data_IF_614537855946
#
_entry.id   IF_614537855946
#
_cell.length_a   1.000
_cell.length_b   1.000
_cell.length_c   1.000
_cell.angle_alpha   90.00
_cell.angle_beta   90.00
_cell.angle_gamma   90.00
#
_symmetry.space_group_name_H-M   'P 1'
#
loop_
_entity.id
_entity.type
_entity.pdbx_description
1 polymer ?
#
# COMPACT_ATOMS: atom_id res chain seq x y z
N UNK A 1 0.49 12.08 -24.39
CA UNK A 1 1.34 12.38 -24.26
C UNK A 1 2.96 11.88 -25.16
N UNK A 2 3.87 12.17 -25.68
CA UNK A 2 4.51 11.08 -26.46
C UNK A 2 5.80 10.69 -25.46
N UNK A 3 6.04 9.09 -25.14
CA UNK A 3 6.37 8.56 -24.00
C UNK A 3 8.54 8.77 -24.57
N UNK A 4 7.99 9.66 -25.70
CA UNK A 4 9.73 10.12 -25.82
C UNK A 4 10.33 11.67 -25.27
N UNK A 5 9.96 11.58 -24.11
CA UNK A 5 10.31 12.70 -23.54
C UNK A 5 10.52 12.43 -22.38
N UNK A 6 10.14 11.27 -21.50
CA UNK A 6 10.88 10.57 -20.57
C UNK A 6 11.60 9.65 -20.69
N UNK A 7 12.82 9.84 -19.37
CA UNK A 7 14.39 8.90 -19.64
C UNK A 7 14.56 8.44 -18.09
N UNK A 8 15.04 7.41 -18.25
CA UNK A 8 15.86 6.94 -17.22
C UNK A 8 16.87 7.13 -17.31
N UNK A 9 17.54 7.45 -15.82
CA UNK A 9 18.91 7.43 -15.32
C UNK A 9 19.03 6.74 -14.17
N UNK A 10 20.14 6.09 -14.32
CA UNK A 10 20.56 5.15 -13.50
C UNK A 10 22.32 5.69 -12.63
N UNK A 11 22.07 6.44 -11.09
CA UNK A 11 22.97 7.32 -10.63
C UNK A 11 23.81 5.92 -9.69
N UNK A 12 23.72 5.10 -9.76
CA UNK A 12 24.82 4.26 -9.13
C UNK A 12 24.30 3.46 -8.00
N UNK A 13 22.80 3.87 -7.82
CA UNK A 13 22.12 4.12 -5.77
C UNK A 13 20.76 4.40 -5.81
N UNK A 14 20.24 5.53 -6.78
CA UNK A 14 18.94 5.62 -7.09
C UNK A 14 18.72 5.74 -8.75
N UNK A 15 17.13 5.07 -9.33
CA UNK A 15 16.37 5.57 -10.00
C UNK A 15 15.98 6.85 -10.18
N UNK A 16 16.31 7.39 -11.11
CA UNK A 16 15.58 8.74 -11.68
C UNK A 16 15.35 8.91 -12.84
N UNK A 17 13.59 8.73 -12.95
CA UNK A 17 13.02 9.25 -14.23
C UNK A 17 13.23 10.39 -14.51
N UNK A 18 13.16 11.36 -15.69
CA UNK A 18 13.03 12.67 -15.89
C UNK A 18 12.74 13.12 -16.91
N UNK A 19 11.93 14.00 -17.16
CA UNK A 19 10.61 14.71 -18.16
C UNK A 19 11.34 15.35 -18.79
N UNK A 20 11.79 16.01 -19.73
CA UNK A 20 12.24 17.06 -20.70
C UNK A 20 11.04 17.90 -21.16
N UNK A 21 11.10 18.91 -20.73
CA UNK A 21 9.67 19.77 -20.51
C UNK A 21 9.63 20.70 -21.75
N UNK A 22 8.80 20.85 -22.91
CA UNK A 22 8.45 20.98 -24.03
C UNK A 22 9.00 22.86 -23.58
N UNK A 23 9.18 23.84 -24.47
CA UNK A 23 9.73 25.01 -24.81
C UNK A 23 8.27 25.85 -24.25
N UNK A 24 7.00 25.19 -24.95
CA UNK A 24 5.71 25.54 -24.91
C UNK A 24 4.78 25.24 -23.47
N UNK A 25 5.39 23.96 -22.77
CA UNK A 25 4.86 23.86 -21.84
C UNK A 25 5.16 24.67 -20.39
N UNK A 26 3.66 24.90 -19.97
CA UNK A 26 4.09 25.71 -18.41
C UNK A 26 3.99 24.62 -17.33
N UNK A 27 4.56 25.12 -16.43
CA UNK A 27 5.13 24.44 -15.02
C UNK A 27 3.58 24.67 -14.37
N UNK A 28 3.42 23.80 -13.11
CA UNK A 28 2.66 24.22 -12.20
C UNK A 28 3.18 23.94 -11.16
N UNK A 29 3.75 25.61 -10.72
CA UNK A 29 4.38 25.93 -9.50
C UNK A 29 3.93 25.45 -8.29
N UNK A 30 2.52 25.92 -7.96
CA UNK A 30 1.59 25.45 -7.07
C UNK A 30 1.89 24.00 -6.61
N UNK A 31 1.80 23.20 -7.29
CA UNK A 31 1.64 21.75 -7.47
C UNK A 31 3.35 21.27 -6.76
N UNK A 32 3.76 21.75 -7.13
CA UNK A 32 5.76 21.66 -7.08
C UNK A 32 5.97 22.09 -5.63
N UNK A 33 5.39 23.27 -4.67
CA UNK A 33 5.34 23.64 -3.90
C UNK A 33 4.83 22.69 -2.78
N UNK A 34 3.87 22.21 -3.13
CA UNK A 34 2.79 21.22 -2.16
C UNK A 34 3.64 19.76 -2.16
N UNK A 35 4.09 19.51 -3.25
CA UNK A 35 5.06 18.31 -3.27
C UNK A 35 6.53 18.52 -2.75
N UNK A 36 7.50 19.33 -2.01
CA UNK A 36 8.03 19.67 -1.63
C UNK A 36 7.64 20.14 0.04
N UNK A 37 6.29 20.19 0.77
CA UNK A 37 6.30 20.38 1.93
C UNK A 37 5.68 18.72 2.47
N UNK A 38 4.72 18.11 1.46
CA UNK A 38 4.03 16.78 1.51
C UNK A 38 3.90 16.23 0.82
N UNK A 39 4.63 15.22 0.08
CA UNK A 39 4.34 14.32 -1.15
C UNK A 39 3.11 13.26 -0.45
N UNK A 40 2.28 13.15 -1.58
CA UNK A 40 1.30 12.16 -1.30
C UNK A 40 1.65 10.83 -1.61
N UNK A 41 0.87 9.95 -0.59
CA UNK A 41 1.41 8.28 -0.62
C UNK A 41 0.78 7.96 -2.24
N UNK A 42 1.92 7.11 -2.21
CA UNK A 42 1.83 6.72 -3.95
C UNK A 42 2.65 7.28 -4.86
N UNK A 43 2.64 8.24 -4.97
CA UNK A 43 3.73 9.67 -5.31
C UNK A 43 5.37 9.77 -4.99
N UNK A 44 5.93 9.20 -6.23
CA UNK A 44 7.49 9.63 -6.45
C UNK A 44 7.88 10.89 -6.24
N UNK A 45 9.35 11.10 -5.60
CA UNK A 45 9.19 12.53 -4.98
C UNK A 45 9.44 13.26 -6.19
N UNK A 46 9.27 14.03 -6.72
CA UNK A 46 9.07 15.29 -7.78
C UNK A 46 10.16 16.17 -7.14
N UNK A 47 11.18 16.59 -8.49
CA UNK A 47 12.02 17.99 -8.55
C UNK A 47 11.42 18.57 -10.00
N UNK A 48 11.95 20.13 -9.64
CA UNK A 48 12.40 20.72 -10.98
C UNK A 48 13.56 21.29 -11.19
N UNK A 49 13.90 21.00 -11.76
CA UNK A 49 15.48 21.80 -12.81
C UNK A 49 15.26 22.36 -13.97
N UNK A 50 15.80 23.48 -13.48
CA UNK A 50 16.00 24.53 -14.76
C UNK A 50 17.53 25.08 -14.94
N UNK A 51 18.06 24.69 -16.22
CA UNK A 51 19.66 24.86 -16.15
C UNK A 51 19.85 25.06 -17.59
N UNK A 52 20.94 25.89 -18.83
CA UNK A 52 20.98 25.95 -20.14
C UNK A 52 20.36 25.91 -20.64
N UNK A 53 18.90 26.79 -20.27
CA UNK A 53 17.05 26.25 -21.16
C UNK A 53 16.82 24.61 -21.73
N UNK A 54 17.37 24.10 -20.31
CA UNK A 54 16.80 23.10 -20.50
C UNK A 54 16.07 23.22 -19.32
N UNK A 55 14.60 22.61 -19.06
CA UNK A 55 14.04 22.61 -18.04
C UNK A 55 13.32 20.71 -17.79
N UNK A 56 13.70 20.02 -16.78
CA UNK A 56 13.92 18.34 -16.46
C UNK A 56 12.85 18.73 -15.01
N UNK A 57 12.01 17.83 -15.41
CA UNK A 57 11.08 17.41 -13.87
C UNK A 57 11.63 15.56 -13.57
N UNK A 58 12.33 16.11 -12.69
CA UNK A 58 13.16 14.47 -12.02
C UNK A 58 11.91 14.17 -10.88
N UNK A 59 12.13 12.09 -11.49
CA UNK A 59 11.26 12.14 -10.26
C UNK A 59 12.31 10.55 -9.51
N UNK A 60 12.48 10.56 -8.21
CA UNK A 60 13.12 10.03 -7.70
C UNK A 60 12.44 8.72 -6.66
N UNK A 61 13.30 7.74 -7.10
CA UNK A 61 12.53 6.09 -6.98
C UNK A 61 13.38 5.78 -5.59
N UNK A 62 12.91 5.53 -4.95
CA UNK A 62 13.08 3.95 -3.71
C UNK A 62 14.19 3.15 -4.39
N UNK A 63 14.85 2.29 -3.91
CA UNK A 63 15.02 1.07 -4.42
C UNK A 63 13.64 0.06 -4.63
N UNK A 64 13.73 -0.07 -6.05
CA UNK A 64 12.05 -0.51 -6.35
C UNK A 64 12.21 -1.08 -7.71
N UNK A 65 11.03 -1.85 -7.85
CA UNK A 65 11.34 -2.62 -9.65
C UNK A 65 10.15 -1.78 -10.09
N UNK A 66 10.48 -1.87 -11.80
CA UNK A 66 9.71 -1.32 -12.89
C UNK A 66 8.03 -2.08 -12.38
N UNK A 67 6.95 -1.55 -12.06
CA UNK A 67 5.27 -2.44 -12.17
C UNK A 67 5.30 -3.75 -13.13
N UNK A 68 5.81 -2.80 -14.33
CA UNK A 68 5.36 -3.99 -15.97
C UNK A 68 6.39 -5.56 -15.63
N UNK A 69 7.86 -5.06 -14.96
CA UNK A 69 8.37 -6.09 -14.68
C UNK A 69 8.07 -7.21 -13.47
N UNK A 70 7.77 -6.55 -12.49
CA UNK A 70 7.10 -7.57 -11.04
C UNK A 70 5.73 -7.95 -11.38
N UNK A 71 4.88 -7.62 -12.12
CA UNK A 71 3.17 -8.49 -12.50
C UNK A 71 3.74 -9.88 -13.32
N UNK A 72 4.74 -10.20 -13.77
CA UNK A 72 5.19 -11.04 -14.33
C UNK A 72 5.33 -12.69 -13.55
N UNK A 73 5.31 -12.14 -12.14
CA UNK A 73 5.21 -13.13 -11.00
C UNK A 73 3.52 -13.43 -11.04
N UNK A 74 3.71 -14.90 -10.34
CA UNK A 74 2.58 -15.49 -9.69
C UNK A 74 2.29 -14.48 -7.96
N UNK A 75 0.67 -14.34 -8.32
CA UNK A 75 0.86 -13.22 -6.96
C UNK A 75 -0.61 -14.03 -6.60
N UNK A 76 -0.90 -13.78 -5.04
CA UNK A 76 -1.47 -14.13 -4.73
C UNK A 76 -2.70 -12.97 -4.03
N UNK A 77 -4.45 -13.78 -4.42
CA UNK A 77 -5.07 -12.53 -4.00
C UNK A 77 -4.41 -11.27 -2.95
N UNK A 78 -3.75 -12.05 -1.72
CA UNK A 78 -3.66 -10.76 -1.08
C UNK A 78 -2.12 -9.83 -1.41
N UNK A 79 -1.52 -10.34 -2.56
CA UNK A 79 -0.80 -9.21 -2.97
C UNK A 79 -1.20 -8.25 -4.09
N UNK A 80 -2.37 -9.20 -4.76
CA UNK A 80 -3.43 -8.74 -6.10
C UNK A 80 -3.91 -7.29 -5.57
N UNK A 81 -4.95 -7.71 -4.38
CA UNK A 81 -5.45 -6.69 -4.07
C UNK A 81 -4.71 -5.32 -3.33
N UNK A 82 -3.76 -5.58 -3.04
CA UNK A 82 -2.61 -4.56 -1.84
C UNK A 82 -1.95 -3.39 -3.27
N UNK A 83 -1.79 -4.37 -3.76
CA UNK A 83 -1.03 -3.88 -5.67
C UNK A 83 -2.14 -2.70 -5.97
N UNK A 84 -3.37 -3.17 -6.19
CA UNK A 84 -4.56 -2.44 -6.85
C UNK A 84 -4.56 -1.16 -5.85
N UNK A 85 -5.21 -1.64 -4.68
CA UNK A 85 -4.94 -0.30 -3.43
C UNK A 85 -4.04 0.63 -3.14
N UNK A 86 -2.75 0.37 -3.46
CA UNK A 86 -1.80 1.04 -3.77
C UNK A 86 -2.14 2.31 -4.94
N UNK A 87 -2.05 1.48 -6.08
CA UNK A 87 -2.08 2.62 -7.10
C UNK A 87 -3.44 3.33 -7.15
N UNK A 88 -4.62 2.67 -6.35
CA UNK A 88 -6.04 3.75 -6.38
C UNK A 88 -5.75 4.79 -5.41
N UNK A 89 -4.57 4.65 -4.51
CA UNK A 89 -4.18 6.06 -3.41
C UNK A 89 -3.27 7.05 -4.24
N UNK A 90 -2.35 6.43 -5.06
CA UNK A 90 -1.77 7.43 -6.18
C UNK A 90 -2.85 8.08 -7.26
N UNK A 91 -4.15 7.50 -7.52
CA UNK A 91 -5.08 7.90 -8.18
C UNK A 91 -6.16 8.97 -7.46
N UNK A 92 -6.29 8.65 -6.21
CA UNK A 92 -6.89 9.15 -5.05
C UNK A 92 -6.05 10.73 -4.33
N UNK A 93 -5.71 11.78 -5.85
CA UNK A 93 -4.97 12.70 -5.06
C UNK A 93 -5.53 13.72 -5.25
N UNK A 94 -6.75 14.07 -5.59
CA UNK A 94 -7.57 14.70 -5.57
C UNK A 94 -7.70 15.70 -4.32
N UNK A 95 -7.37 14.93 -3.12
CA UNK A 95 -7.61 15.61 -1.86
C UNK A 95 -6.45 16.46 -1.32
N UNK A 96 -5.11 15.92 -1.79
CA UNK A 96 -4.14 17.31 -1.94
C UNK A 96 -4.40 18.34 -2.75
N UNK A 97 -5.28 18.46 -3.36
CA UNK A 97 -5.93 19.95 -4.09
C UNK A 97 -5.03 20.02 -5.46
N UNK A 98 -4.60 18.71 -6.00
CA UNK A 98 -3.51 18.45 -7.07
C UNK A 98 -4.48 17.67 -8.28
N UNK A 99 -4.35 17.70 -9.48
CA UNK A 99 -4.96 17.41 -10.58
C UNK A 99 -4.82 15.89 -10.69
N UNK A 100 -5.36 14.63 -10.89
CA UNK A 100 -4.99 12.99 -10.82
C UNK A 100 -4.43 13.20 -12.65
N UNK A 101 -4.74 14.36 -13.21
CA UNK A 101 -3.84 14.26 -14.77
C UNK A 101 -2.80 14.55 -14.55
N UNK A 102 -2.07 14.90 -13.47
CA UNK A 102 -0.64 15.23 -13.69
C UNK A 102 -0.02 13.22 -13.50
N UNK A 103 -0.83 12.69 -12.58
CA UNK A 103 0.06 11.30 -12.45
C UNK A 103 0.39 10.22 -13.71
N UNK A 104 1.25 9.82 -14.18
CA UNK A 104 1.35 9.26 -15.04
C UNK A 104 0.96 7.77 -15.05
N UNK A 105 -0.36 7.36 -15.85
CA UNK A 105 -1.16 5.94 -16.13
C UNK A 105 -0.19 4.84 -17.16
N UNK A 106 0.96 4.70 -16.76
CA UNK A 106 1.67 3.78 -17.37
C UNK A 106 2.84 2.85 -16.25
N UNK A 107 2.24 1.60 -16.82
CA UNK A 107 3.22 0.39 -15.91
C UNK A 107 4.60 0.72 -16.16
N UNK A 108 5.27 1.40 -17.49
CA UNK A 108 6.89 1.26 -17.34
C UNK A 108 7.01 2.53 -16.98
N UNK A 109 6.20 3.31 -16.18
CA UNK A 109 6.17 4.54 -15.00
C UNK A 109 5.98 4.37 -14.06
N UNK A 110 5.69 3.08 -13.71
CA UNK A 110 5.09 2.99 -11.89
C UNK A 110 5.98 1.72 -11.07
N UNK A 111 6.77 2.30 -10.18
CA UNK A 111 7.97 1.24 -9.38
C UNK A 111 6.75 0.70 -8.46
N UNK A 112 7.73 -0.62 -8.33
CA UNK A 112 7.39 -0.99 -6.27
C UNK A 112 8.19 -1.28 -5.98
N UNK A 113 7.96 -1.54 -4.78
CA UNK A 113 8.84 -1.88 -3.82
C UNK A 113 8.64 -3.19 -3.24
N UNK A 114 9.62 -4.41 -3.84
CA UNK A 114 8.99 -5.80 -3.58
C UNK A 114 8.24 -5.88 -2.26
N UNK A 115 8.94 -5.97 -0.83
CA UNK A 115 8.59 -6.40 0.37
C UNK A 115 7.61 -5.76 0.83
N UNK A 116 7.23 -4.43 0.47
CA UNK A 116 6.12 -3.91 0.72
C UNK A 116 4.84 -3.76 0.34
N UNK A 117 5.09 -3.93 -1.15
CA UNK A 117 4.04 -4.02 -2.32
C UNK A 117 3.88 -2.14 -2.56
N UNK A 118 4.14 -1.88 -1.66
CA UNK A 118 4.50 0.16 -1.97
C UNK A 118 4.37 0.13 -3.03
N UNK A 119 3.62 1.40 -4.08
CA UNK A 119 3.76 1.50 -5.39
C UNK A 119 4.27 3.09 -5.55
N UNK A 120 4.95 3.45 -6.15
CA UNK A 120 5.57 4.86 -6.77
C UNK A 120 4.89 5.17 -7.83
N UNK A 121 3.73 6.29 -8.24
CA UNK A 121 3.67 6.42 -9.54
C UNK A 121 4.41 7.39 -9.58
N UNK A 122 4.87 8.14 -11.17
CA UNK A 122 5.38 9.62 -11.45
C UNK A 122 4.22 10.37 -11.87
N UNK A 123 4.51 11.57 -11.67
CA UNK A 123 4.09 12.79 -11.85
C UNK A 123 4.67 13.99 -12.87
N UNK A 124 3.40 14.47 -13.59
CA UNK A 124 4.16 15.48 -14.43
C UNK A 124 3.45 16.88 -14.36
N UNK A 125 3.79 17.63 -13.28
CA UNK A 125 2.90 18.51 -13.09
C UNK A 125 2.91 20.32 -14.54
N UNK A 126 2.77 19.54 -15.34
CA UNK A 126 2.36 20.59 -16.56
C UNK A 126 1.20 21.07 -16.65
N UNK A 127 0.70 22.26 -16.84
CA UNK A 127 -0.41 22.85 -17.21
C UNK A 127 -0.83 22.62 -18.70
N UNK A 128 -2.24 22.30 -18.61
CA UNK A 128 -2.55 22.04 -20.12
C UNK A 128 -2.46 19.99 -20.39
N UNK A 129 -1.47 19.71 -19.77
CA UNK A 129 -1.05 18.44 -20.52
C UNK A 129 -1.67 17.49 -19.37
N UNK A 130 -3.44 16.91 -20.18
CA UNK A 130 -4.16 16.62 -18.78
C UNK A 130 -4.04 15.00 -19.56
N UNK A 131 -3.16 14.74 -18.53
CA UNK A 131 -3.93 12.68 -18.90
C UNK A 131 -5.05 12.65 -18.20
N UNK A 132 -5.91 12.03 -18.93
CA UNK A 132 -7.19 12.16 -18.93
C UNK A 132 -8.25 11.50 -17.96
N UNK A 133 -8.72 11.76 -17.28
CA UNK A 133 -9.60 11.13 -16.22
C UNK A 133 -10.05 10.02 -16.61
N UNK A 134 -10.44 9.63 -17.79
CA UNK A 134 -11.16 8.56 -18.27
C UNK A 134 -10.16 7.65 -18.94
N UNK A 135 -8.92 7.96 -18.73
CA UNK A 135 -7.65 6.88 -18.70
C UNK A 135 -8.03 5.72 -17.85
N UNK A 136 -8.42 6.09 -16.59
CA UNK A 136 -7.92 5.00 -15.01
C UNK A 136 -8.64 4.06 -15.16
N UNK A 137 -9.68 3.73 -15.86
CA UNK A 137 -10.01 2.84 -16.14
C UNK A 137 -9.41 1.52 -16.99
N UNK A 138 -8.92 2.56 -17.93
CA UNK A 138 -8.04 1.96 -19.21
C UNK A 138 -6.73 1.38 -18.74
N UNK A 139 -6.25 2.09 -17.79
CA UNK A 139 -4.60 1.78 -16.98
C UNK A 139 -5.08 0.52 -16.11
N UNK A 140 -5.89 0.48 -15.03
CA UNK A 140 -6.46 -0.74 -14.40
C UNK A 140 -6.81 -1.72 -15.09
N UNK A 141 -7.74 -1.85 -16.14
CA UNK A 141 -7.72 -2.88 -17.20
C UNK A 141 -6.13 -3.21 -17.26
N UNK A 142 -5.54 -2.23 -18.01
CA UNK A 142 -4.25 -2.71 -18.20
C UNK A 142 -3.23 -3.60 -17.04
N UNK A 143 -3.62 -2.94 -15.79
CA UNK A 143 -2.35 -3.37 -14.73
C UNK A 143 -2.86 -4.87 -14.20
N UNK A 144 -4.60 -4.69 -14.27
CA UNK A 144 -5.08 -6.80 -14.08
C UNK A 144 -4.78 -7.39 -15.12
N UNK A 145 -4.49 -7.08 -16.87
CA UNK A 145 -4.14 -7.86 -17.84
C UNK A 145 -2.21 -8.72 -17.76
N UNK A 146 -1.93 -7.89 -16.82
CA UNK A 146 -0.16 -7.52 -16.95
C UNK A 146 -0.26 -8.99 -15.95
N UNK A 147 -0.69 -8.91 -14.68
CA UNK A 147 -1.20 -9.93 -13.28
C UNK A 147 -0.77 -11.49 -13.74
N UNK A 148 0.24 -12.30 -13.34
CA UNK A 148 -0.65 -13.51 -13.41
C UNK A 148 -0.78 -14.03 -11.86
N UNK A 149 -1.46 -14.73 -11.89
CA UNK A 149 -2.68 -15.11 -10.58
C UNK A 149 -2.05 -17.04 -9.70
N UNK A 150 -1.97 -17.04 -8.69
CA UNK A 150 -1.80 -18.46 -8.27
C UNK A 150 -2.79 -19.45 -8.86
N UNK A 151 -2.62 -20.61 -9.04
CA UNK A 151 -3.58 -21.41 -9.41
C UNK A 151 -4.39 -21.96 -7.89
N UNK A 152 -3.94 -21.43 -6.80
CA UNK A 152 -4.97 -22.13 -5.61
C UNK A 152 -5.63 -20.69 -5.47
N UNK A 153 -6.09 -19.62 -6.43
CA UNK A 153 -6.97 -18.45 -5.98
C UNK A 153 -8.19 -18.93 -6.91
N UNK A 154 -9.02 -19.56 -6.24
CA UNK A 154 -10.15 -20.13 -7.30
C UNK A 154 -11.53 -19.13 -6.65
N UNK A 155 -11.52 -18.08 -6.60
CA UNK A 155 -12.51 -17.02 -6.11
C UNK A 155 -13.07 -16.41 -7.25
N UNK A 156 -13.64 -15.42 -7.11
CA UNK A 156 -14.19 -14.23 -8.12
C UNK A 156 -13.55 -13.40 -8.23
N UNK A 157 -12.81 -12.52 -7.39
CA UNK A 157 -12.37 -11.47 -7.20
C UNK A 157 -12.30 -10.68 -8.19
N UNK A 158 -10.93 -11.48 -8.82
CA UNK A 158 -10.93 -10.62 -10.65
C UNK A 158 -11.78 -10.42 -11.20
N UNK A 159 -12.31 -11.18 -11.35
CA UNK A 159 -13.86 -10.59 -11.97
C UNK A 159 -14.59 -9.43 -11.35
N UNK A 160 -15.16 -9.46 -9.79
CA UNK A 160 -15.55 -8.74 -9.55
C UNK A 160 -14.77 -7.06 -9.74
N UNK A 161 -13.25 -6.97 -9.68
CA UNK A 161 -12.63 -6.12 -10.06
C UNK A 161 -12.74 -5.11 -11.34
N UNK A 162 -12.73 -6.41 -12.08
CA UNK A 162 -13.06 -6.32 -13.46
C UNK A 162 -14.50 -4.95 -14.22
N UNK A 163 -15.91 -6.32 -13.03
CA UNK A 163 -16.70 -5.76 -13.17
C UNK A 163 -17.05 -4.30 -12.80
N UNK A 164 -16.46 -4.03 -11.82
CA UNK A 164 -16.40 -2.62 -11.10
C UNK A 164 -15.78 -1.37 -12.39
N UNK A 165 -14.69 -2.06 -12.33
CA UNK A 165 -13.68 -1.35 -13.19
C UNK A 165 -14.54 -0.77 -14.97
N UNK A 166 -15.23 -1.51 -15.48
CA UNK A 166 -16.16 -1.42 -16.33
C UNK A 166 -17.44 -1.14 -16.58
N UNK A 167 -17.64 -0.11 -15.15
CA UNK A 167 -19.00 0.15 -14.78
C UNK A 167 -19.07 1.13 -15.61
N UNK A 168 -20.33 1.69 -16.46
CA UNK A 168 -20.55 2.95 -16.64
C UNK A 168 -20.54 4.61 -15.95
N UNK A 169 -20.07 3.81 -14.42
CA UNK A 169 -20.22 5.03 -13.49
C UNK A 169 -18.66 4.63 -12.87
N UNK A 170 -17.78 4.09 -13.71
CA UNK A 170 -16.61 3.72 -12.78
C UNK A 170 -16.04 5.01 -11.73
N UNK A 171 -15.93 4.55 -10.33
CA UNK A 171 -15.17 5.34 -9.19
C UNK A 171 -14.54 4.58 -8.95
N UNK A 172 -13.46 5.42 -8.54
CA UNK A 172 -12.24 5.34 -7.43
C UNK A 172 -12.26 4.82 -6.47
N UNK A 173 -13.69 5.80 -5.64
CA UNK A 173 -13.66 5.61 -4.21
C UNK A 173 -14.37 3.88 -4.31
N UNK A 174 -15.22 4.06 -5.31
CA UNK A 174 -16.40 2.71 -4.79
C UNK A 174 -15.81 1.17 -5.30
N UNK A 175 -14.01 1.60 -6.27
CA UNK A 175 -13.15 0.18 -6.21
C UNK A 175 -12.66 -0.34 -4.86
N UNK A 176 -12.57 1.22 -4.46
CA UNK A 176 -11.72 1.64 -3.09
C UNK A 176 -11.72 0.84 -2.25
N UNK A 177 -12.88 1.18 -1.67
CA UNK A 177 -14.33 0.49 -1.00
C UNK A 177 -14.03 -0.76 -1.38
N UNK A 178 -14.48 -1.43 -2.19
CA UNK A 178 -14.64 -2.90 -2.54
C UNK A 178 -13.11 -3.89 -2.40
N UNK A 179 -11.97 -2.91 -2.68
CA UNK A 179 -10.77 -3.47 -2.23
C UNK A 179 -10.70 -3.83 -1.16
N UNK A 180 -10.97 -2.93 0.03
CA UNK A 180 -10.59 -2.66 1.45
C UNK A 180 -11.60 -3.78 2.16
N UNK A 181 -12.47 -3.73 1.61
CA UNK A 181 -13.76 -5.23 2.10
C UNK A 181 -12.59 -6.80 1.92
N UNK A 182 -12.44 -6.97 0.64
CA UNK A 182 -11.96 -7.97 0.23
C UNK A 182 -10.42 -7.86 0.88
N UNK A 183 -10.16 -7.54 1.20
CA UNK A 183 -8.68 -7.31 1.72
C UNK A 183 -8.79 -7.97 3.45
N UNK A 184 -9.82 -6.74 4.07
CA UNK A 184 -10.42 -7.38 5.36
C UNK A 184 -10.65 -8.96 5.50
N UNK A 185 -11.73 -9.48 4.56
CA UNK A 185 -11.56 -10.96 4.53
C UNK A 185 -10.82 -11.69 4.50
N UNK A 186 -9.88 -11.30 3.49
CA UNK A 186 -8.25 -12.29 3.41
C UNK A 186 -7.56 -11.80 4.87
N UNK A 187 -7.86 -10.74 5.54
CA UNK A 187 -7.31 -11.47 7.21
C UNK A 187 -7.78 -11.47 7.79
N UNK A 188 -9.23 -11.61 7.80
CA UNK A 188 -9.98 -12.32 8.90
C UNK A 188 -9.80 -13.77 8.92
N UNK A 189 -9.08 -14.70 7.27
CA UNK A 189 -9.17 -16.01 6.88
C UNK A 189 -7.77 -16.55 7.39
N UNK A 190 -7.22 -15.69 7.52
CA UNK A 190 -5.66 -15.70 8.05
C UNK A 190 -5.54 -15.96 9.63
N UNK A 191 -6.56 -15.43 10.43
CA UNK A 191 -6.63 -16.15 12.02
C UNK A 191 -6.65 -17.52 11.84
N UNK A 192 -6.59 -17.84 13.33
CA UNK A 192 -6.73 -19.09 13.64
C UNK A 192 -8.20 -19.40 13.90
N UNK A 193 -8.79 -20.39 13.22
CA UNK A 193 -10.46 -20.28 13.60
C UNK A 193 -10.53 -20.68 15.50
N UNK A 194 -10.54 -19.94 16.46
CA UNK A 194 -11.23 -19.99 17.45
C UNK A 194 -12.32 -21.15 17.18
N UNK A 195 -12.11 -21.98 18.12
CA UNK A 195 -13.22 -22.95 17.76
C UNK A 195 -14.40 -22.77 18.49
N UNK A 196 -15.26 -22.82 17.75
CA UNK A 196 -16.88 -22.01 17.89
C UNK A 196 -17.09 -23.21 18.94
N UNK A 197 -16.90 -23.24 20.29
CA UNK A 197 -17.89 -24.28 21.24
C UNK A 197 -17.04 -24.53 22.30
N UNK A 198 -16.79 -23.38 23.08
CA UNK A 198 -17.21 -23.51 24.72
C UNK A 198 -17.50 -21.94 25.23
N UNK A 199 -18.93 -22.52 25.40
CA UNK A 199 -19.79 -21.75 26.40
C UNK A 199 -18.80 -21.29 27.84
N UNK A 200 -18.85 -20.01 27.75
CA UNK A 200 -18.27 -19.46 29.38
C UNK A 200 -18.95 -20.02 30.31
N UNK A 201 -18.24 -21.40 31.25
CA UNK A 201 -18.94 -21.76 32.45
C UNK A 201 -18.20 -20.94 33.80
N UNK A 202 -19.41 -20.49 34.10
CA UNK A 202 -18.67 -19.38 35.04
C UNK A 202 -18.04 -20.04 36.42
N UNK A 203 -16.75 -19.05 36.61
CA UNK A 203 -16.02 -20.53 37.36
C UNK A 203 -16.18 -20.35 39.37
N UNK A 204 -17.60 -19.07 39.21
CA UNK A 204 -17.56 -18.24 40.51
C UNK A 204 -18.60 -18.92 41.53
N UNK A 205 -18.94 -20.32 41.00
CA UNK A 205 -20.14 -21.53 41.74
C UNK A 205 -19.33 -22.47 42.86
N UNK A 206 -19.10 -22.69 42.56
CA UNK A 206 -18.07 -24.75 42.64
C UNK A 206 -16.89 -23.94 44.19
N UNK A 207 -17.02 -23.59 44.76
CA UNK A 207 -16.38 -23.54 46.33
C UNK A 207 -17.47 -23.23 47.65
N UNK A 208 -18.63 -23.98 47.54
CA UNK A 208 -19.04 -24.04 49.08
C UNK A 208 -19.17 -25.66 49.17
N UNK A 209 -18.03 -26.37 49.82
CA UNK A 209 -18.47 -27.27 50.49
C UNK A 209 -16.45 -28.32 50.87
N UNK A 210 -15.98 -27.42 51.70
CA UNK A 210 -15.29 -28.74 52.17
C UNK A 210 -14.75 -28.20 53.60
N UNK A 211 -15.18 -29.33 54.66
CA UNK A 211 -14.85 -29.09 55.88
C UNK A 211 -13.57 -29.35 56.26
N UNK A 212 -13.44 -28.43 57.56
CA UNK A 212 -12.14 -27.93 57.84
C UNK A 212 -11.24 -28.87 58.74
N UNK A 213 -10.37 -29.45 58.86
CA UNK A 213 -9.91 -30.38 59.92
C UNK A 213 -9.02 -29.54 60.92
N UNK A 214 -8.67 -29.96 62.26
CA UNK A 214 -7.77 -28.75 62.81
C UNK A 214 -6.41 -29.55 63.02
N UNK A 215 -5.70 -28.35 63.13
CA UNK A 215 -4.21 -27.84 62.99
C UNK A 215 -3.53 -28.61 64.39
N UNK A 216 -2.30 -29.48 64.40
CA UNK A 216 -1.11 -29.57 65.22
C UNK A 216 -0.22 -28.88 66.21
N UNK A 217 -0.92 -28.33 67.39
CA UNK A 217 0.54 -27.40 67.85
C UNK A 217 1.49 -27.71 67.46
N UNK A 218 2.27 -26.20 67.32
CA UNK A 218 4.13 -26.22 67.23
C UNK A 218 4.53 -26.64 68.88
N UNK A 219 5.68 -27.20 68.95
CA UNK A 219 6.30 -27.58 70.37
C UNK A 219 7.60 -26.65 69.72
N UNK A 220 8.02 -25.44 70.40
CA UNK A 220 9.19 -24.71 70.66
C UNK A 220 10.38 -25.59 71.24
N UNK A 221 11.37 -25.39 70.74
CA UNK A 221 13.13 -25.87 71.35
C UNK A 221 13.29 -24.64 71.87
N UNK A 222 14.53 -24.27 72.67
CA UNK A 222 14.89 -23.50 73.57
C UNK A 222 16.07 -23.05 72.70
N UNK A 223 16.85 -21.87 73.16
CA UNK A 223 17.99 -21.24 72.32
C UNK A 223 19.19 -21.50 73.78
N UNK A 224 20.57 -21.82 73.16
CA UNK A 224 21.39 -22.50 73.74
C UNK A 224 22.44 -21.43 73.77
N UNK A 225 23.05 -20.32 74.45
CA UNK A 225 23.74 -19.71 73.92
C UNK A 225 25.59 -20.01 74.21
N UNK A 226 26.69 -18.98 73.81
CA UNK A 226 28.23 -19.33 74.15
C UNK A 226 28.68 -20.29 73.36
N UNK A 227 29.57 -19.85 71.94
CA UNK A 227 31.08 -19.90 72.36
C UNK A 227 31.61 -18.77 71.63
N UNK A 228 32.11 -17.57 71.78
CA UNK A 228 33.38 -17.17 71.13
C UNK A 228 34.08 -17.73 71.51
N UNK A 229 35.14 -18.22 70.40
CA UNK A 229 36.76 -17.42 69.71
C UNK A 229 36.98 -16.85 68.69
#
# INVERSE_FOLDING_TARGET
MEKKSIFFENNGGSIAMRYEMLPSEELDDAVLERLRTNIPDGIAMTQYSEADARRIIYAYIPSSVQLSAFLKKQLSKAEVLTIIKNLLTSLDIGKFSIPVSYVVKDLDYVYIEEQSLKTFSFMIPVKGQVMEISEIPDFLRTVVSYMKFREEDKDNYVAKILTNINSDRFSINDLNVMISEMLLEVGDAMQPMQPQGMAKVDKLGVMRNRVVPPTPQVVQQPFDPQMQQ
#
